data_IF_818881393357
#
_entry.id   IF_818881393357
#
_cell.length_a   1.000
_cell.length_b   1.000
_cell.length_c   1.000
_cell.angle_alpha   90.00
_cell.angle_beta   90.00
_cell.angle_gamma   90.00
#
_symmetry.space_group_name_H-M   'P 1'
#
loop_
_entity.id
_entity.type
_entity.pdbx_description
1 polymer ?
#
# COMPACT_ATOMS: atom_id res chain seq x y z
N UNK A 1 -17.21 6.50 -2.64
CA UNK A 1 -18.49 5.27 -3.59
C UNK A 1 -19.71 6.61 -2.94
N UNK A 2 -20.17 6.32 -3.72
CA UNK A 2 -21.87 7.54 -3.65
C UNK A 2 -22.70 6.51 -2.74
N UNK A 3 -22.91 7.22 -1.69
CA UNK A 3 -23.98 6.32 -0.72
C UNK A 3 -25.21 5.98 -1.42
N UNK A 4 -26.07 6.27 -2.28
CA UNK A 4 -27.39 7.12 -2.73
C UNK A 4 -27.30 5.62 -3.98
N UNK A 5 -26.09 5.54 -4.58
CA UNK A 5 -26.28 4.13 -5.41
C UNK A 5 -25.89 3.11 -5.01
N UNK A 6 -25.24 2.79 -4.19
CA UNK A 6 -25.50 1.71 -3.28
C UNK A 6 -26.94 1.43 -2.96
N UNK A 7 -27.16 1.94 -2.49
CA UNK A 7 -28.82 2.44 -1.18
C UNK A 7 -29.69 1.63 -2.38
N UNK A 8 -29.39 2.08 -4.15
CA UNK A 8 -30.30 2.44 -4.97
C UNK A 8 -30.34 0.65 -5.29
N UNK A 9 -29.28 0.42 -5.49
CA UNK A 9 -28.86 -1.31 -5.66
C UNK A 9 -29.14 -2.53 -4.90
N UNK A 10 -29.53 -2.23 -3.50
CA UNK A 10 -30.18 -2.60 -2.69
C UNK A 10 -31.33 -2.74 -3.06
N UNK A 11 -31.83 -1.39 -3.32
CA UNK A 11 -33.97 -1.54 -3.11
C UNK A 11 -34.27 -2.18 -4.65
N UNK A 12 -33.35 -2.39 -5.73
CA UNK A 12 -33.42 -3.14 -6.88
C UNK A 12 -32.75 -4.29 -6.81
N UNK A 13 -32.94 -5.35 -5.87
CA UNK A 13 -31.94 -6.09 -5.43
C UNK A 13 -30.71 -7.00 -6.24
N UNK A 14 -29.89 -5.76 -6.50
CA UNK A 14 -28.68 -5.96 -7.60
C UNK A 14 -27.63 -6.81 -6.73
N UNK A 15 -27.90 -6.34 -5.29
CA UNK A 15 -26.68 -6.86 -4.27
C UNK A 15 -27.30 -7.74 -3.76
N UNK A 16 -27.71 -9.14 -4.33
CA UNK A 16 -28.50 -10.48 -3.51
C UNK A 16 -27.88 -11.37 -3.24
N UNK A 17 -26.54 -11.51 -3.42
CA UNK A 17 -25.70 -12.57 -3.55
C UNK A 17 -24.78 -12.32 -2.16
N UNK A 18 -24.19 -13.24 -1.26
CA UNK A 18 -22.95 -13.08 -0.23
C UNK A 18 -21.76 -13.47 -0.89
N UNK A 19 -21.70 -12.99 -2.20
CA UNK A 19 -19.91 -13.41 -2.79
C UNK A 19 -20.15 -12.21 -3.10
N UNK A 20 -18.62 -11.57 -2.92
CA UNK A 20 -17.62 -11.10 -3.38
C UNK A 20 -15.87 -10.70 -3.73
N UNK A 21 -15.92 -10.48 -4.99
CA UNK A 21 -14.66 -10.22 -5.58
C UNK A 21 -13.67 -9.37 -4.83
N UNK A 22 -12.68 -9.23 -4.51
CA UNK A 22 -12.24 -8.21 -3.77
C UNK A 22 -10.42 -7.98 -4.84
N UNK A 23 -10.46 -7.04 -5.14
CA UNK A 23 -9.18 -7.17 -5.80
C UNK A 23 -8.35 -5.14 -5.43
N UNK A 24 -7.11 -5.28 -5.67
CA UNK A 24 -5.88 -4.79 -5.66
C UNK A 24 -5.59 -4.15 -6.72
N UNK A 25 -5.62 -2.79 -7.00
CA UNK A 25 -4.91 -1.46 -7.48
C UNK A 25 -4.44 -0.83 -7.12
N UNK A 26 -3.02 -0.41 -7.79
CA UNK A 26 -1.70 0.37 -7.15
C UNK A 26 -1.09 1.75 -7.90
N UNK A 27 -2.10 2.88 -7.47
CA UNK A 27 -2.09 3.97 -8.51
C UNK A 27 -1.18 4.55 -8.11
N UNK A 28 -0.26 5.01 -9.02
CA UNK A 28 0.98 5.91 -8.50
C UNK A 28 0.30 7.59 -8.10
N UNK A 29 1.16 8.35 -7.01
CA UNK A 29 0.93 9.07 -6.52
C UNK A 29 1.86 10.11 -7.22
N UNK A 30 1.64 11.54 -7.01
CA UNK A 30 2.45 12.86 -7.77
C UNK A 30 3.70 12.44 -6.95
N UNK A 31 5.02 11.40 -7.10
CA UNK A 31 5.72 11.44 -6.17
C UNK A 31 6.64 10.40 -6.76
N UNK A 32 7.80 10.67 -7.20
CA UNK A 32 8.79 9.95 -7.62
C UNK A 32 9.79 8.71 -6.79
N UNK A 33 10.65 8.17 -7.03
CA UNK A 33 11.04 6.61 -5.76
C UNK A 33 12.31 8.00 -5.00
N UNK A 34 12.82 8.60 -6.03
CA UNK A 34 14.24 9.28 -5.67
C UNK A 34 13.62 10.44 -5.00
N UNK A 35 12.67 10.61 -4.81
CA UNK A 35 11.95 11.85 -3.75
C UNK A 35 11.41 11.53 -2.68
N UNK A 36 11.36 9.94 -2.29
CA UNK A 36 10.96 9.18 -1.68
C UNK A 36 11.88 8.99 -0.35
N UNK A 37 12.29 9.12 0.66
CA UNK A 37 13.71 9.16 1.13
C UNK A 37 13.36 8.06 2.43
N UNK A 38 14.01 7.19 2.39
CA UNK A 38 14.14 6.38 4.47
C UNK A 38 15.47 6.90 4.59
N UNK A 39 15.73 6.17 5.75
CA UNK A 39 16.95 6.47 6.60
C UNK A 39 18.33 5.78 5.52
N UNK A 40 17.89 4.22 5.25
CA UNK A 40 18.75 3.51 4.56
C UNK A 40 18.95 4.38 3.40
N UNK A 41 18.02 4.73 2.48
CA UNK A 41 18.49 5.46 1.00
C UNK A 41 19.18 6.44 1.33
N UNK A 42 18.77 7.57 2.12
CA UNK A 42 19.77 8.80 2.76
C UNK A 42 21.14 8.40 2.67
N UNK A 43 21.55 7.16 3.79
CA UNK A 43 22.46 7.04 4.14
C UNK A 43 23.40 6.15 2.86
N UNK A 44 22.81 5.31 1.71
CA UNK A 44 23.27 4.86 0.54
C UNK A 44 23.47 6.17 -0.77
N UNK A 45 22.81 7.57 -0.32
CA UNK A 45 23.10 8.08 -1.04
C UNK A 45 24.23 9.04 -0.95
N UNK A 46 24.66 9.43 0.48
CA UNK A 46 25.97 9.69 1.10
C UNK A 46 26.92 9.20 0.91
N UNK A 47 26.99 7.86 0.63
CA UNK A 47 28.26 7.12 0.60
C UNK A 47 28.62 7.62 -1.40
N UNK A 48 27.67 7.62 -1.59
CA UNK A 48 28.06 7.73 -3.30
C UNK A 48 28.57 8.89 -3.06
N UNK A 49 28.09 9.96 -2.48
CA UNK A 49 28.37 11.34 -2.83
C UNK A 49 30.14 11.03 -2.61
N UNK A 50 29.91 11.03 -1.32
CA UNK A 50 31.44 11.43 -1.13
C UNK A 50 32.08 9.90 -1.46
N UNK A 51 31.90 9.10 -2.17
CA UNK A 51 32.80 8.85 -3.26
C UNK A 51 32.90 8.95 -4.26
N UNK A 52 32.09 9.76 -4.82
CA UNK A 52 32.24 11.31 -5.98
C UNK A 52 33.03 12.54 -5.78
N UNK A 53 33.14 12.66 -4.35
CA UNK A 53 33.67 13.87 -4.19
C UNK A 53 35.51 13.57 -3.98
N UNK A 54 35.62 12.16 -3.13
CA UNK A 54 37.03 12.21 -3.31
C UNK A 54 37.51 11.36 -4.64
N UNK A 55 36.55 11.00 -5.99
CA UNK A 55 36.75 10.86 -7.23
C UNK A 55 37.47 12.29 -7.76
N UNK A 56 36.83 13.01 -7.76
CA UNK A 56 36.82 14.53 -8.17
C UNK A 56 38.50 15.13 -6.97
N UNK A 57 38.29 15.30 -6.20
CA UNK A 57 39.95 15.47 -5.62
C UNK A 57 41.08 14.92 -6.12
N UNK A 58 40.80 13.55 -5.90
CA UNK A 58 41.91 12.74 -6.31
C UNK A 58 42.49 13.23 -8.26
N UNK A 59 41.14 13.28 -9.02
CA UNK A 59 41.24 13.63 -10.11
C UNK A 59 41.68 15.56 -10.30
N UNK A 60 41.60 15.90 -9.14
CA UNK A 60 42.50 17.20 -9.09
C UNK A 60 44.14 17.27 -8.94
N UNK A 61 44.69 16.35 -8.00
CA UNK A 61 45.53 16.30 -7.46
C UNK A 61 46.37 15.75 -8.80
N UNK A 62 46.14 14.54 -9.53
CA UNK A 62 46.66 14.14 -10.82
C UNK A 62 46.42 15.46 -11.80
N UNK A 63 45.96 16.50 -11.75
CA UNK A 63 45.61 16.87 -13.37
C UNK A 63 46.98 18.22 -13.05
N UNK A 64 47.61 18.43 -14.25
CA UNK A 64 48.55 19.27 -14.99
C UNK A 64 47.97 20.97 -14.56
N UNK A 65 48.19 21.70 -14.04
CA UNK A 65 47.90 22.87 -13.89
C UNK A 65 47.98 23.92 -15.28
N UNK A 66 47.89 22.83 -16.33
CA UNK A 66 47.71 23.70 -17.58
C UNK A 66 46.45 23.58 -18.41
N UNK A 67 45.39 23.41 -17.49
CA UNK A 67 44.06 23.23 -18.01
C UNK A 67 42.99 24.16 -17.25
N UNK A 68 42.94 25.36 -16.71
CA UNK A 68 42.23 26.19 -15.74
C UNK A 68 40.73 25.82 -15.74
N UNK A 69 40.21 25.70 -17.41
CA UNK A 69 38.34 25.53 -17.55
C UNK A 69 38.09 24.12 -16.78
N UNK A 70 38.80 22.99 -17.00
CA UNK A 70 38.56 21.77 -16.32
C UNK A 70 38.48 21.82 -14.96
N UNK A 71 39.66 22.55 -14.92
CA UNK A 71 40.04 22.81 -12.78
C UNK A 71 38.63 23.51 -12.49
N UNK A 72 37.99 24.30 -12.90
CA UNK A 72 36.67 25.15 -12.68
C UNK A 72 35.74 24.26 -12.71
N UNK A 73 35.46 23.45 -13.96
CA UNK A 73 34.39 22.63 -13.78
C UNK A 73 34.44 21.78 -12.83
N UNK A 74 35.39 20.80 -12.44
CA UNK A 74 35.64 20.39 -11.33
C UNK A 74 35.38 20.52 -10.26
N UNK A 75 35.76 21.72 -9.87
CA UNK A 75 35.34 22.81 -8.44
C UNK A 75 33.89 22.79 -8.42
N UNK A 76 33.23 23.32 -9.38
CA UNK A 76 31.98 23.63 -9.53
C UNK A 76 31.05 22.38 -9.07
N UNK A 77 31.73 21.28 -9.80
CA UNK A 77 31.05 19.65 -9.26
C UNK A 77 30.78 19.44 -7.85
N UNK A 78 32.06 19.48 -7.36
CA UNK A 78 32.62 19.37 -5.80
C UNK A 78 31.74 20.28 -5.29
N UNK A 79 31.88 21.13 -5.49
CA UNK A 79 30.17 22.28 -4.83
C UNK A 79 29.32 22.29 -4.56
N UNK A 80 28.64 21.55 -6.14
CA UNK A 80 27.21 20.94 -5.78
C UNK A 80 26.85 19.70 -5.12
N UNK A 81 28.19 18.85 -5.04
CA UNK A 81 27.80 17.55 -4.31
C UNK A 81 27.78 17.87 -2.96
N UNK A 82 28.51 18.70 -2.98
CA UNK A 82 28.87 19.44 -0.82
C UNK A 82 27.15 20.06 -0.42
N UNK A 83 26.65 20.63 -1.32
CA UNK A 83 25.47 21.48 -1.09
C UNK A 83 24.42 20.32 -1.34
N UNK A 84 24.17 19.23 -2.24
CA UNK A 84 23.33 17.76 -1.85
C UNK A 84 23.92 16.97 -0.73
N UNK A 85 25.10 17.26 -0.60
CA UNK A 85 25.35 16.38 1.28
C UNK A 85 24.68 17.08 2.23
N UNK A 86 24.41 18.21 2.37
CA UNK A 86 23.94 19.37 3.43
C UNK A 86 22.27 18.98 3.34
N UNK A 87 21.88 19.35 1.98
CA UNK A 87 20.13 19.03 2.15
C UNK A 87 19.85 17.71 2.17
N UNK A 88 20.79 16.62 2.14
CA UNK A 88 20.62 15.11 2.76
C UNK A 88 20.52 15.28 4.27
N UNK A 89 21.48 15.69 4.95
CA UNK A 89 21.57 15.97 6.52
C UNK A 89 19.77 16.26 6.63
N UNK A 90 19.91 17.67 6.16
CA UNK A 90 18.50 18.11 6.22
C UNK A 90 17.35 16.92 6.37
N UNK A 91 17.09 16.42 5.45
CA UNK A 91 16.02 15.28 5.16
C UNK A 91 16.38 14.06 6.02
N UNK A 92 17.79 13.61 6.86
CA UNK A 92 18.12 12.66 7.80
C UNK A 92 17.34 13.57 9.30
N UNK A 93 17.45 14.74 9.24
CA UNK A 93 17.22 15.14 10.61
C UNK A 93 15.56 14.97 10.68
N UNK A 94 14.84 15.70 9.69
CA UNK A 94 13.51 15.56 9.28
C UNK A 94 12.88 13.92 9.56
N UNK A 95 13.61 13.26 8.70
CA UNK A 95 13.09 11.91 8.84
C UNK A 95 13.18 11.47 10.59
N UNK A 96 13.58 11.77 11.01
CA UNK A 96 13.67 11.39 12.58
C UNK A 96 12.30 11.77 13.32
N UNK A 97 11.81 12.90 12.66
CA UNK A 97 10.27 13.58 13.21
C UNK A 97 9.46 12.54 12.72
N UNK A 98 9.52 11.72 11.78
CA UNK A 98 8.06 10.46 11.00
C UNK A 98 8.21 9.72 11.79
N UNK A 99 7.03 8.99 12.85
CA UNK A 99 6.96 7.90 13.22
C UNK A 99 7.30 6.50 12.35
N UNK A 100 6.89 6.59 11.29
CA UNK A 100 7.14 5.83 9.97
C UNK A 100 8.97 5.41 9.44
N UNK A 101 9.53 6.52 9.82
CA UNK A 101 10.92 6.48 9.79
C UNK A 101 10.89 6.97 8.24
N UNK A 102 10.28 7.95 7.42
CA UNK A 102 10.00 7.27 6.44
C UNK A 102 8.82 9.24 5.51
N UNK A 103 9.67 9.62 4.77
CA UNK A 103 9.44 11.36 4.26
C UNK A 103 9.14 10.94 2.58
N UNK A 104 8.03 11.24 2.16
CA UNK A 104 8.10 11.39 0.65
C UNK A 104 7.61 13.19 0.52
N UNK A 105 8.47 13.87 -0.55
CA UNK A 105 8.60 15.22 -0.70
C UNK A 105 7.29 16.05 -1.12
N UNK A 106 6.89 15.27 -2.26
CA UNK A 106 5.88 15.99 -3.30
C UNK A 106 4.01 15.57 -2.44
N UNK A 107 4.35 14.25 -2.12
CA UNK A 107 3.23 13.62 -1.77
C UNK A 107 3.20 13.30 0.03
N UNK A 108 2.94 13.57 0.95
CA UNK A 108 3.32 12.77 2.27
C UNK A 108 2.61 12.29 2.10
N UNK A 109 1.71 11.65 1.78
CA UNK A 109 1.16 10.56 2.29
C UNK A 109 1.29 9.35 1.47
N UNK A 110 1.60 9.58 -0.05
CA UNK A 110 2.24 8.46 -0.89
C UNK A 110 3.33 7.37 -0.08
N UNK A 111 3.10 6.21 -0.47
CA UNK A 111 4.24 5.05 -0.02
C UNK A 111 4.57 4.61 -0.80
N UNK A 112 6.07 3.87 -0.98
CA UNK A 112 6.63 3.04 -1.44
C UNK A 112 5.56 1.26 -2.10
N UNK A 113 5.54 1.29 -3.07
CA UNK A 113 4.03 -0.19 -3.98
C UNK A 113 5.44 -0.91 -3.86
N UNK A 114 4.87 -2.69 -3.34
CA UNK A 114 5.86 -3.39 -4.02
C UNK A 114 5.06 -3.89 -5.13
N UNK A 115 5.87 -3.79 -6.25
CA UNK A 115 6.09 -4.28 -7.25
C UNK A 115 6.96 -5.33 -7.81
N UNK A 116 6.81 -6.95 -8.44
CA UNK A 116 7.22 -7.39 -9.08
C UNK A 116 8.28 -7.45 -10.07
N UNK A 117 8.66 -6.41 -10.11
CA UNK A 117 10.14 -5.98 -11.10
C UNK A 117 10.79 -5.48 -10.19
N UNK A 118 12.31 -5.92 -10.43
CA UNK A 118 14.00 -5.11 -9.47
C UNK A 118 13.62 -4.06 -10.31
N UNK A 119 13.67 -2.66 -9.37
CA UNK A 119 13.66 -1.20 -9.66
C UNK A 119 12.32 -0.67 -10.14
N UNK A 120 11.27 -1.29 -10.19
CA UNK A 120 10.02 -0.74 -10.53
C UNK A 120 9.46 -0.21 -9.49
N UNK A 121 9.67 -0.09 -8.03
CA UNK A 121 9.17 0.53 -6.87
C UNK A 121 8.66 1.89 -7.49
N UNK A 122 7.31 2.05 -7.54
CA UNK A 122 6.44 2.68 -7.58
C UNK A 122 6.15 3.29 -6.19
N UNK A 123 5.78 4.80 -5.84
CA UNK A 123 5.52 5.40 -4.70
C UNK A 123 3.78 5.82 -5.25
N UNK A 124 2.91 5.10 -4.33
CA UNK A 124 1.46 5.71 -4.44
C UNK A 124 0.40 5.07 -3.64
N UNK A 125 -0.75 4.62 -4.19
CA UNK A 125 -1.32 4.85 -3.00
C UNK A 125 -2.03 2.78 -3.50
N UNK A 126 -2.40 1.92 -2.54
CA UNK A 126 -3.15 0.93 -2.52
C UNK A 126 -4.55 1.16 -2.47
N UNK A 127 -5.65 0.49 -3.73
CA UNK A 127 -6.51 1.21 -3.95
C UNK A 127 -6.58 -0.81 -3.76
N UNK A 128 -8.28 -0.95 -2.96
CA UNK A 128 -8.55 -1.83 -3.08
C UNK A 128 -10.47 -1.88 -3.16
N UNK A 129 -11.06 -2.40 -4.15
CA UNK A 129 -12.11 -2.73 -4.77
C UNK A 129 -13.11 -3.66 -4.37
N UNK A 130 -14.17 -4.08 -3.96
CA UNK A 130 -15.00 -5.18 -3.69
C UNK A 130 -16.06 -5.27 -5.16
N UNK A 131 -15.92 -6.16 -5.29
CA UNK A 131 -17.01 -5.74 -6.94
C UNK A 131 -18.00 -7.25 -6.53
N UNK A 132 -19.44 -7.11 -6.92
CA UNK A 132 -20.35 -8.18 -6.57
C UNK A 132 -20.17 -8.99 -8.04
N UNK A 133 -20.35 -10.43 -7.28
CA UNK A 133 -19.99 -11.78 -8.77
C UNK A 133 -21.37 -11.72 -9.51
N UNK A 134 -22.40 -11.55 -9.33
CA UNK A 134 -23.45 -11.13 -10.30
C UNK A 134 -23.68 -9.85 -11.28
N UNK A 135 -23.50 -9.54 -11.07
CA UNK A 135 -23.26 -7.86 -12.12
C UNK A 135 -22.48 -7.31 -12.38
N UNK A 136 -21.35 -7.71 -11.57
CA UNK A 136 -19.68 -6.82 -11.32
C UNK A 136 -19.87 -5.30 -10.87
N UNK A 137 -20.42 -5.32 -10.26
CA UNK A 137 -21.08 -3.98 -9.49
C UNK A 137 -20.10 -3.43 -8.61
N UNK A 138 -18.96 -2.50 -8.48
CA UNK A 138 -18.61 -2.24 -7.53
C UNK A 138 -19.38 -1.76 -6.16
N UNK A 139 -19.18 -2.63 -5.41
CA UNK A 139 -19.65 -1.81 -4.14
C UNK A 139 -18.85 -1.15 -3.24
N UNK A 140 -17.95 -1.65 -2.62
CA UNK A 140 -16.77 -0.61 -2.30
C UNK A 140 -15.52 -0.57 -2.53
N UNK A 141 -14.84 0.69 -2.10
CA UNK A 141 -13.67 0.77 -2.56
C UNK A 141 -12.64 1.85 -1.25
N UNK A 142 -11.58 1.50 -1.18
CA UNK A 142 -11.14 2.35 -0.40
C UNK A 142 -9.38 2.30 -0.51
N UNK A 143 -9.02 3.40 -0.13
CA UNK A 143 -7.40 3.52 -0.36
C UNK A 143 -6.59 3.67 0.69
N UNK A 144 -5.76 2.37 0.64
CA UNK A 144 -4.58 2.40 1.86
C UNK A 144 -3.45 2.96 1.43
N UNK A 145 -2.35 3.01 2.42
CA UNK A 145 -0.80 3.53 2.74
C UNK A 145 -0.18 2.17 2.45
N UNK A 146 -0.53 1.29 2.65
CA UNK A 146 0.06 0.34 2.54
C UNK A 146 1.04 -0.88 1.53
N UNK A 147 1.93 -0.84 1.03
CA UNK A 147 2.53 -0.95 0.43
C UNK A 147 2.58 -2.67 0.09
N UNK A 148 1.68 -2.88 0.29
CA UNK A 148 0.94 -4.53 0.12
C UNK A 148 -0.13 -5.05 -0.18
N UNK A 149 -0.95 -5.76 -0.78
CA UNK A 149 -1.82 -6.07 -0.65
C UNK A 149 -2.46 -7.77 0.45
N UNK A 150 -1.32 -8.02 0.56
CA UNK A 150 -1.26 -9.30 1.48
C UNK A 150 -1.86 -9.67 2.69
N UNK A 151 -2.13 -8.45 3.13
CA UNK A 151 -2.76 -8.47 4.56
C UNK A 151 -4.19 -7.50 4.64
N UNK A 152 -4.32 -7.39 3.23
CA UNK A 152 -5.81 -5.91 3.06
C UNK A 152 -7.11 -7.36 3.60
N UNK A 153 -6.84 -8.35 3.22
CA UNK A 153 -8.39 -9.46 3.19
C UNK A 153 -9.19 -9.04 4.83
N UNK A 154 -8.22 -9.16 6.11
CA UNK A 154 -9.08 -8.95 6.78
C UNK A 154 -9.86 -7.70 7.85
N UNK A 155 -9.08 -6.81 7.25
CA UNK A 155 -9.61 -4.97 7.30
C UNK A 155 -11.25 -4.97 6.37
N UNK A 156 -11.02 -5.86 5.56
CA UNK A 156 -11.91 -5.74 4.37
C UNK A 156 -13.18 -6.66 4.61
N UNK A 157 -13.03 -7.65 5.69
CA UNK A 157 -13.81 -8.70 5.98
C UNK A 157 -14.65 -7.58 7.12
N UNK A 158 -13.91 -7.15 7.63
CA UNK A 158 -14.15 -6.13 9.03
C UNK A 158 -15.37 -5.30 8.79
N UNK A 159 -14.96 -4.21 7.48
CA UNK A 159 -16.02 -3.43 7.01
C UNK A 159 -17.02 -3.36 6.22
N UNK A 160 -17.31 -5.20 6.29
CA UNK A 160 -18.48 -5.95 6.15
C UNK A 160 -19.43 -5.62 6.98
N UNK A 161 -19.11 -5.75 8.57
CA UNK A 161 -19.72 -5.78 9.41
C UNK A 161 -20.77 -4.70 10.16
N UNK A 162 -20.42 -3.36 9.40
CA UNK A 162 -21.26 -2.20 9.89
C UNK A 162 -22.28 -1.96 8.56
N UNK A 163 -22.05 -2.12 7.16
CA UNK A 163 -22.00 -1.56 6.01
C UNK A 163 -22.70 -2.55 5.07
N UNK A 164 -22.58 -3.96 5.11
CA UNK A 164 -22.74 -4.45 4.08
C UNK A 164 -24.06 -5.86 4.22
N UNK A 165 -24.00 -6.39 5.44
CA UNK A 165 -25.21 -7.16 5.45
C UNK A 165 -26.89 -6.57 5.60
N UNK A 166 -28.09 -7.38 4.78
CA UNK A 166 -28.73 -6.56 5.51
C UNK A 166 -29.55 -7.25 6.44
N UNK A 167 -30.11 -6.46 7.47
CA UNK A 167 -30.46 -6.99 8.85
C UNK A 167 -31.27 -8.16 8.65
N UNK A 168 -31.94 -8.69 7.07
CA UNK A 168 -32.77 -9.68 7.09
C UNK A 168 -32.54 -11.12 6.44
N UNK A 169 -31.12 -10.57 5.69
CA UNK A 169 -30.58 -12.10 4.99
C UNK A 169 -29.49 -12.60 6.67
N UNK A 170 -30.38 -13.46 7.36
CA UNK A 170 -29.86 -14.53 8.57
C UNK A 170 -28.75 -15.49 8.23
N UNK A 171 -27.47 -14.73 9.54
CA UNK A 171 -26.39 -15.59 9.06
C UNK A 171 -25.72 -16.06 8.14
N UNK A 172 -25.83 -15.22 6.87
CA UNK A 172 -24.97 -15.93 5.89
C UNK A 172 -23.99 -15.19 5.49
N UNK A 173 -22.52 -15.95 5.74
CA UNK A 173 -20.94 -16.24 5.48
C UNK A 173 -20.95 -15.52 4.40
N UNK A 174 -20.77 -14.08 4.00
CA UNK A 174 -20.05 -13.86 2.90
C UNK A 174 -18.56 -14.35 2.48
N UNK A 175 -18.57 -15.26 1.44
CA UNK A 175 -17.27 -15.47 0.91
C UNK A 175 -16.72 -14.58 0.01
N UNK A 176 -15.35 -14.22 0.55
CA UNK A 176 -14.86 -13.25 -0.14
C UNK A 176 -13.53 -13.90 -0.98
N UNK A 177 -13.11 -13.86 -2.12
CA UNK A 177 -12.35 -14.03 -2.68
C UNK A 177 -11.49 -13.64 -3.32
N UNK A 178 -10.13 -13.80 -3.28
CA UNK A 178 -9.28 -12.78 -3.65
C UNK A 178 -8.78 -13.09 -5.23
N UNK A 179 -8.76 -12.05 -6.06
CA UNK A 179 -8.50 -12.21 -7.45
C UNK A 179 -7.28 -11.85 -7.92
N UNK A 180 -6.26 -12.97 -7.68
CA UNK A 180 -4.68 -12.05 -8.32
C UNK A 180 -4.61 -11.86 -9.82
N UNK A 181 -4.73 -11.09 -10.10
CA UNK A 181 -4.84 -10.44 -11.57
C UNK A 181 -3.41 -10.92 -12.57
N UNK A 182 -2.33 -11.05 -11.22
CA UNK A 182 -0.58 -11.65 -12.02
C UNK A 182 -1.11 -12.77 -12.69
N UNK A 183 -2.01 -13.66 -12.81
CA UNK A 183 -2.03 -14.97 -13.40
C UNK A 183 -2.79 -14.31 -14.62
N UNK A 184 -2.40 -13.37 -16.17
CA UNK A 184 -2.93 -13.40 -16.96
C UNK A 184 -3.24 -14.53 -17.73
N UNK A 185 -3.21 -15.91 -17.07
CA UNK A 185 -3.43 -17.13 -18.41
C UNK A 185 -3.88 -18.04 -17.60
N UNK A 186 -4.94 -18.33 -16.42
CA UNK A 186 -5.68 -19.32 -16.52
C UNK A 186 -6.73 -19.23 -17.21
N UNK A 187 -7.29 -20.38 -17.73
CA UNK A 187 -8.17 -20.40 -18.21
C UNK A 187 -9.61 -21.24 -16.85
N UNK A 188 -10.26 -20.43 -17.54
CA UNK A 188 -11.94 -20.31 -16.50
C UNK A 188 -12.08 -21.91 -16.68
N UNK A 189 -11.12 -22.57 -16.00
CA UNK A 189 -11.74 -24.16 -16.28
C UNK A 189 -11.16 -24.76 -15.17
N UNK A 190 -12.10 -24.40 -14.31
CA UNK A 190 -11.51 -25.37 -12.60
C UNK A 190 -10.50 -24.98 -11.92
N UNK A 191 -11.11 -24.18 -10.82
CA UNK A 191 -10.04 -23.21 -9.81
C UNK A 191 -9.63 -24.84 -8.59
N UNK A 192 -8.28 -25.53 -9.05
CA UNK A 192 -7.34 -25.98 -7.83
C UNK A 192 -6.99 -24.86 -6.95
N UNK A 193 -6.59 -23.57 -7.63
CA UNK A 193 -6.12 -22.82 -6.75
C UNK A 193 -6.61 -21.85 -5.98
N UNK A 194 -7.89 -21.77 -5.47
CA UNK A 194 -8.47 -21.22 -4.39
C UNK A 194 -7.74 -21.33 -3.26
N UNK A 195 -6.76 -20.27 -2.31
CA UNK A 195 -6.73 -20.84 -0.85
C UNK A 195 -8.00 -20.06 0.08
N UNK A 196 -8.99 -20.82 0.04
CA UNK A 196 -10.14 -20.35 1.04
C UNK A 196 -9.51 -20.44 2.19
N UNK A 197 -9.44 -19.34 3.09
CA UNK A 197 -9.40 -19.27 4.28
C UNK A 197 -10.23 -18.46 5.03
N UNK A 198 -11.00 -19.55 5.47
CA UNK A 198 -12.48 -19.39 6.54
C UNK A 198 -11.64 -18.53 7.30
N UNK A 199 -11.73 -17.64 8.10
CA UNK A 199 -11.71 -17.25 8.93
C UNK A 199 -12.93 -17.06 9.75
N UNK A 200 -13.18 -17.92 10.81
CA UNK A 200 -13.67 -18.35 11.90
C UNK A 200 -13.41 -16.96 12.79
N UNK A 201 -14.57 -16.31 13.01
CA UNK A 201 -14.64 -15.13 13.82
C UNK A 201 -14.95 -15.86 15.55
N UNK A 202 -14.52 -15.16 16.99
CA UNK A 202 -14.37 -16.26 18.03
C UNK A 202 -15.96 -15.85 18.71
N UNK A 203 -16.84 -16.81 18.94
CA UNK A 203 -18.59 -16.64 19.28
C UNK A 203 -18.43 -15.81 20.66
N UNK A 204 -18.81 -15.10 20.78
CA UNK A 204 -19.44 -14.14 21.99
C UNK A 204 -19.96 -15.40 22.75
N UNK A 205 -19.66 -15.56 23.90
CA UNK A 205 -20.09 -16.47 24.59
C UNK A 205 -21.17 -15.97 25.60
N UNK A 206 -22.28 -15.47 25.27
CA UNK A 206 -23.13 -15.10 25.98
C UNK A 206 -23.27 -16.25 27.56
N UNK A 207 -23.23 -15.62 28.34
CA UNK A 207 -23.61 -16.46 29.90
C UNK A 207 -25.48 -16.38 29.78
N UNK A 208 -25.55 -17.26 30.04
CA UNK A 208 -27.28 -17.62 30.20
C UNK A 208 -26.97 -18.20 31.60
N UNK A 209 -27.45 -17.46 32.89
CA UNK A 209 -27.79 -17.80 33.98
C UNK A 209 -29.25 -18.38 33.99
N UNK A 210 -28.81 -19.62 34.23
CA UNK A 210 -30.38 -20.50 34.55
C UNK A 210 -30.48 -20.64 35.90
N UNK A 211 -31.73 -20.14 36.42
CA UNK A 211 -32.59 -20.51 37.61
C UNK A 211 -33.96 -21.37 37.04
N UNK A 212 -33.69 -22.20 37.29
CA UNK A 212 -34.88 -23.54 37.45
C UNK A 212 -35.60 -22.89 38.87
N UNK A 213 -37.19 -22.97 38.65
CA UNK A 213 -37.88 -22.96 39.55
C UNK A 213 -39.10 -23.68 39.07
N UNK A 214 -39.10 -25.31 39.27
CA UNK A 214 -40.51 -25.94 39.19
C UNK A 214 -42.18 -25.66 39.84
N UNK A 215 -43.12 -25.29 38.99
CA UNK A 215 -44.45 -25.77 39.45
C UNK A 215 -44.69 -26.83 40.60
N UNK A 216 -45.18 -26.58 41.93
CA UNK A 216 -46.12 -27.24 42.00
C UNK A 216 -47.82 -26.74 42.00
N UNK A 217 -48.70 -27.46 41.24
CA UNK A 217 -49.92 -28.37 41.73
C UNK A 217 -50.13 -28.66 40.20
#
# INVERSE_FOLDING_TARGET
>A
MCRRFVTLCRKLKLFSQPLVAIDGSKFKAVNTRDRNFTEGKVGKRQKQIEESIQRYLNALETADRTQPAELEAKNDKIARLREQMRNLDQIKQQLKTKPDGQLSMTDPDARPMVTSGKGSGMVGYNVQAAVDAKYHLIVAQGVTNSGSDRAQLSPWQKLRATQWVRPDCGQSRIVAITVDLRSRNAPMRGLPYARTRLASCPRHRLAASAHSLALRL
#
